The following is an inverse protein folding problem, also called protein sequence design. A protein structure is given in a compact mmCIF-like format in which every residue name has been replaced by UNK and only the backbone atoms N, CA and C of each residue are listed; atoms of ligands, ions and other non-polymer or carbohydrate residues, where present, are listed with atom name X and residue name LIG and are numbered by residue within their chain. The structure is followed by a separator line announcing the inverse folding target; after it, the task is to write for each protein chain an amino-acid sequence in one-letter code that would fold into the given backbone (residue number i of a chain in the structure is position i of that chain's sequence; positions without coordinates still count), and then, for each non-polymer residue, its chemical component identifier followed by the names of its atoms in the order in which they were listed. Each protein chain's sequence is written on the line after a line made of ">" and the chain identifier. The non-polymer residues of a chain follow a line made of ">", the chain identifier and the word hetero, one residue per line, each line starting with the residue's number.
data_IF_394351813784
#
_entry.id   IF_394351813784
#
_cell.length_a   1.000
_cell.length_b   1.000
_cell.length_c   1.000
_cell.angle_alpha   90.00
_cell.angle_beta   90.00
_cell.angle_gamma   90.00
#
_symmetry.space_group_name_H-M   'P 1'
#
loop_
_entity.id
_entity.type
_entity.pdbx_description
1 polymer ?
#
# COMPACT_ATOMS: atom_id res chain seq x y z
N UNK A 1 -12.99 0.52 -1.12
CA UNK A 1 -12.79 1.68 -1.89
C UNK A 1 -11.39 1.34 -2.31
N UNK A 2 -10.42 1.71 -0.85
CA UNK A 2 -9.15 1.31 -1.14
C UNK A 2 -8.22 0.52 -1.89
N UNK A 3 -9.00 -1.14 -1.87
CA UNK A 3 -9.17 -2.23 -2.64
C UNK A 3 -8.69 -1.76 -3.94
N UNK A 4 -9.87 -1.02 -4.47
CA UNK A 4 -10.32 -0.77 -5.87
C UNK A 4 -9.50 0.21 -6.55
N UNK A 5 -9.41 1.69 -5.80
CA UNK A 5 -8.20 2.46 -5.84
C UNK A 5 -7.03 1.71 -6.79
N UNK A 6 -6.77 0.98 -5.44
CA UNK A 6 -5.32 0.16 -5.46
C UNK A 6 -4.90 -0.95 -6.75
N UNK A 7 -6.11 -1.20 -7.08
CA UNK A 7 -6.19 -2.48 -8.21
C UNK A 7 -5.92 -1.14 -9.65
N UNK A 8 -6.48 -0.22 -9.80
CA UNK A 8 -6.42 0.92 -10.49
C UNK A 8 -5.31 1.78 -10.52
N UNK A 9 -4.46 1.30 -8.93
CA UNK A 9 -3.06 2.33 -9.13
C UNK A 9 -2.04 1.78 -10.41
N UNK A 10 -1.44 2.84 -10.65
CA UNK A 10 -0.54 2.33 -11.71
C UNK A 10 0.79 3.46 -11.30
N UNK A 11 2.20 3.27 -11.60
CA UNK A 11 3.47 3.60 -11.10
C UNK A 11 4.15 3.62 -12.12
N UNK A 12 5.19 4.58 -12.79
CA UNK A 12 5.78 4.30 -13.38
C UNK A 12 7.11 5.84 -13.45
N UNK A 13 8.52 4.99 -13.48
CA UNK A 13 9.75 5.74 -13.08
C UNK A 13 10.30 6.05 -14.16
N UNK A 14 11.16 7.26 -14.60
CA UNK A 14 12.27 7.70 -16.04
C UNK A 14 13.19 6.36 -15.88
N UNK A 15 13.60 6.23 -14.69
CA UNK A 15 14.69 5.12 -14.87
C UNK A 15 13.77 4.20 -15.75
N UNK A 16 12.18 3.12 -15.28
CA UNK A 16 11.94 2.39 -15.90
C UNK A 16 11.30 2.54 -17.53
N UNK A 17 11.69 3.77 -17.87
CA UNK A 17 10.92 4.20 -18.89
C UNK A 17 12.41 4.30 -20.36
N UNK A 18 13.94 4.97 -19.43
CA UNK A 18 14.63 4.77 -20.22
C UNK A 18 15.16 3.50 -20.73
N UNK A 19 15.61 2.50 -19.49
CA UNK A 19 15.05 1.27 -19.35
C UNK A 19 14.39 0.18 -20.44
N UNK A 20 12.88 0.71 -20.73
CA UNK A 20 12.06 0.26 -21.63
C UNK A 20 12.44 0.69 -22.78
N UNK A 21 12.86 2.06 -23.47
CA UNK A 21 13.52 2.62 -24.55
C UNK A 21 14.82 1.86 -24.75
N UNK A 22 15.50 1.08 -23.87
CA UNK A 22 16.89 0.60 -24.66
C UNK A 22 16.68 -0.45 -24.96
N UNK A 23 15.84 -1.65 -24.85
CA UNK A 23 15.22 -2.48 -24.53
C UNK A 23 14.60 -2.78 -25.73
N UNK A 24 13.54 -1.93 -25.68
CA UNK A 24 12.72 -1.62 -27.54
C UNK A 24 13.74 -1.49 -28.36
N UNK A 25 14.70 -0.47 -28.21
CA UNK A 25 15.73 -0.22 -29.44
C UNK A 25 16.60 -1.62 -30.00
N UNK A 26 17.37 -2.35 -28.85
CA UNK A 26 17.77 -3.65 -28.83
C UNK A 26 16.48 -5.04 -29.89
N UNK A 27 15.37 -4.48 -29.09
CA UNK A 27 14.71 -5.22 -30.34
C UNK A 27 14.39 -5.22 -31.72
N UNK A 28 14.05 -3.34 -31.69
CA UNK A 28 13.64 -2.92 -32.98
C UNK A 28 15.05 -3.44 -34.10
N UNK A 29 16.11 -3.52 -33.56
CA UNK A 29 17.06 -3.37 -34.24
C UNK A 29 17.29 -4.93 -35.08
N UNK A 30 17.01 -5.71 -33.97
CA UNK A 30 17.17 -7.46 -34.09
C UNK A 30 16.10 -7.89 -35.47
N UNK A 31 14.90 -7.44 -34.67
CA UNK A 31 14.17 -8.22 -35.44
C UNK A 31 12.64 -6.78 -36.24
N UNK A 32 13.17 -5.58 -36.42
CA UNK A 32 12.64 -4.32 -37.23
C UNK A 32 11.99 -4.98 -38.55
N UNK A 33 13.02 -5.52 -39.23
CA UNK A 33 12.84 -5.84 -40.69
C UNK A 33 11.98 -6.90 -40.82
N UNK A 34 11.52 -7.67 -39.96
CA UNK A 34 11.11 -8.93 -39.96
C UNK A 34 9.56 -9.13 -39.44
N UNK A 35 9.12 -7.83 -39.03
CA UNK A 35 8.05 -7.41 -38.60
C UNK A 35 7.47 -6.98 -39.65
N UNK A 36 5.85 -7.57 -39.46
CA UNK A 36 4.68 -7.08 -39.95
C UNK A 36 4.63 -5.61 -40.10
N UNK A 37 4.39 -5.05 -41.40
CA UNK A 37 4.36 -3.10 -41.34
C UNK A 37 3.20 -2.83 -40.43
N UNK A 38 1.99 -3.49 -40.04
CA UNK A 38 1.54 -3.31 -38.65
C UNK A 38 2.03 -3.16 -37.39
N UNK A 39 2.53 -4.61 -37.21
CA UNK A 39 3.75 -4.38 -35.86
C UNK A 39 4.39 -3.38 -35.62
N UNK A 40 5.17 -3.32 -36.94
CA UNK A 40 6.42 -2.09 -37.05
C UNK A 40 5.61 -0.40 -36.88
N UNK A 41 4.65 -0.28 -37.24
CA UNK A 41 4.15 0.95 -36.30
C UNK A 41 3.58 0.90 -35.28
N UNK A 42 2.78 0.02 -34.38
CA UNK A 42 2.74 -0.31 -33.69
C UNK A 42 3.77 -0.28 -32.61
N UNK A 43 5.28 -1.10 -32.67
CA UNK A 43 6.31 -1.39 -31.69
C UNK A 43 6.83 0.33 -31.97
N UNK A 44 6.64 1.44 -33.46
CA UNK A 44 6.77 2.83 -33.08
C UNK A 44 5.79 3.65 -32.25
N UNK A 45 4.88 3.28 -32.28
CA UNK A 45 4.46 4.01 -31.37
C UNK A 45 4.29 3.81 -29.66
N UNK A 46 4.71 2.52 -29.60
CA UNK A 46 5.14 2.18 -27.85
C UNK A 46 5.98 3.30 -27.64
N UNK A 47 7.41 3.49 -29.05
CA UNK A 47 8.64 3.31 -28.81
C UNK A 47 8.33 5.31 -28.72
N UNK A 48 7.27 5.87 -29.61
CA UNK A 48 7.20 6.94 -29.01
C UNK A 48 6.39 7.85 -28.24
N UNK A 49 5.29 6.73 -27.12
CA UNK A 49 5.28 7.04 -25.64
C UNK A 49 6.09 7.09 -24.59
N UNK A 50 6.99 5.87 -25.06
CA UNK A 50 8.06 5.82 -23.97
C UNK A 50 9.14 7.14 -24.27
N UNK A 51 9.16 7.78 -25.18
CA UNK A 51 9.93 9.22 -25.41
C UNK A 51 9.33 9.99 -24.95
N UNK A 52 8.31 10.36 -25.27
CA UNK A 52 7.44 11.64 -25.22
C UNK A 52 7.15 11.87 -23.76
N UNK A 53 6.67 10.70 -22.82
CA UNK A 53 6.85 10.12 -21.26
C UNK A 53 8.41 10.73 -20.98
N UNK A 54 9.40 10.38 -21.18
CA UNK A 54 10.55 9.96 -20.73
C UNK A 54 11.10 12.19 -20.93
N UNK A 55 10.64 12.50 -22.15
CA UNK A 55 11.32 13.79 -21.95
C UNK A 55 10.43 14.86 -21.41
N UNK A 56 9.10 14.62 -20.59
CA UNK A 56 8.72 15.39 -19.96
C UNK A 56 8.82 15.16 -18.47
N UNK A 57 9.39 13.99 -18.09
CA UNK A 57 10.00 13.66 -16.65
C UNK A 57 11.41 14.33 -16.83
N UNK A 58 11.63 14.05 -17.77
CA UNK A 58 13.43 14.36 -17.41
C UNK A 58 13.46 16.34 -16.86
N UNK A 59 12.43 17.15 -18.23
CA UNK A 59 12.00 18.30 -17.63
C UNK A 59 11.52 18.57 -16.67
N UNK A 60 10.68 17.57 -15.72
CA UNK A 60 9.93 17.77 -14.52
C UNK A 60 11.10 17.99 -13.15
N UNK A 61 12.05 16.98 -14.07
CA UNK A 61 13.31 16.90 -12.74
C UNK A 61 13.83 18.88 -12.24
N UNK A 62 13.38 19.55 -13.46
CA UNK A 62 14.11 20.96 -12.95
C UNK A 62 13.18 21.93 -12.49
N UNK A 63 11.74 21.58 -11.95
CA UNK A 63 10.80 21.82 -11.40
C UNK A 63 10.74 22.47 -10.34
N UNK A 64 10.31 23.10 -9.43
CA UNK A 64 10.99 23.73 -8.06
C UNK A 64 10.33 22.81 -6.81
N UNK A 65 9.60 22.61 -7.45
CA UNK A 65 8.74 21.78 -6.10
C UNK A 65 9.20 19.91 -6.41
N UNK A 66 9.20 19.07 -5.21
CA UNK A 66 9.62 18.41 -5.05
C UNK A 66 8.64 16.78 -5.71
N UNK A 67 7.28 17.53 -5.39
CA UNK A 67 5.77 16.81 -6.11
C UNK A 67 4.89 18.18 -6.80
N UNK A 68 3.59 17.48 -6.95
CA UNK A 68 2.98 18.17 -7.50
C UNK A 68 1.79 17.26 -8.80
N UNK A 69 0.94 17.89 -8.94
CA UNK A 69 -0.31 17.15 -9.93
C UNK A 69 0.22 17.64 -10.99
N UNK A 70 -0.51 16.52 -12.04
CA UNK A 70 -0.03 16.51 -13.63
C UNK A 70 -1.52 16.70 -13.94
N UNK A 71 -2.01 17.26 -15.69
CA UNK A 71 -2.81 16.99 -16.30
C UNK A 71 -2.45 15.78 -17.47
N UNK A 72 -3.38 14.99 -17.75
CA UNK A 72 -3.06 13.98 -18.71
C UNK A 72 -2.76 14.67 -19.79
N UNK A 73 -3.74 15.85 -19.95
CA UNK A 73 -3.16 16.59 -21.52
C UNK A 73 -1.88 17.17 -21.96
N UNK A 74 -0.74 17.33 -20.28
CA UNK A 74 0.57 17.89 -20.49
C UNK A 74 1.16 16.58 -20.94
N UNK A 75 1.16 15.25 -20.10
CA UNK A 75 1.65 14.12 -20.60
C UNK A 75 1.96 13.61 -22.08
N UNK A 76 0.62 13.92 -23.08
CA UNK A 76 0.68 13.54 -24.19
C UNK A 76 0.21 14.48 -25.18
N UNK A 77 1.00 15.78 -24.98
CA UNK A 77 1.45 16.68 -25.91
C UNK A 77 2.69 16.47 -26.48
N UNK A 78 3.10 15.46 -25.69
CA UNK A 78 5.04 15.86 -26.66
C UNK A 78 4.44 14.37 -27.68
N UNK A 79 5.70 14.74 -28.73
CA UNK A 79 5.82 13.35 -29.65
C UNK A 79 4.44 13.08 -30.42
N UNK A 80 3.11 13.85 -30.21
CA UNK A 80 1.79 14.04 -31.18
C UNK A 80 1.55 12.26 -30.54
N UNK A 81 1.58 12.23 -28.91
CA UNK A 81 1.33 10.80 -28.13
C UNK A 81 -0.69 11.16 -28.21
N UNK A 82 -0.61 12.41 -28.27
CA UNK A 82 -2.98 12.61 -28.45
C UNK A 82 -2.82 12.11 -29.72
N UNK A 83 -2.18 11.68 -30.70
CA UNK A 83 -2.89 11.33 -32.01
C UNK A 83 -2.80 9.78 -32.29
N UNK A 84 -2.45 9.11 -31.13
CA UNK A 84 -2.15 7.48 -30.95
C UNK A 84 -3.24 6.71 -30.15
N UNK A 85 -4.25 6.19 -30.78
CA UNK A 85 -5.56 5.45 -30.24
C UNK A 85 -4.59 4.68 -29.41
N UNK A 86 -5.09 5.16 -28.00
CA UNK A 86 -4.01 4.16 -26.83
C UNK A 86 -4.89 3.30 -26.48
N UNK A 87 -6.62 2.76 -26.90
CA UNK A 87 -6.86 1.29 -26.64
C UNK A 87 -6.33 0.66 -27.64
N UNK A 88 -6.04 0.91 -28.98
CA UNK A 88 -5.57 0.00 -30.07
C UNK A 88 -3.93 -0.73 -29.11
N UNK A 89 -3.61 0.24 -28.41
CA UNK A 89 -2.21 -0.16 -28.51
C UNK A 89 -2.01 -0.93 -27.07
N UNK A 90 -2.52 -0.56 -26.19
CA UNK A 90 -2.94 -1.31 -25.37
C UNK A 90 -3.49 -2.55 -25.60
N UNK A 91 -4.36 -2.79 -26.78
CA UNK A 91 -4.72 -4.51 -26.57
C UNK A 91 -3.30 -4.41 -27.70
N UNK A 92 -2.73 -4.48 -28.19
CA UNK A 92 -1.64 -4.56 -28.85
C UNK A 92 -0.35 -5.37 -28.13
N UNK A 93 -0.05 -4.56 -27.03
CA UNK A 93 0.54 -4.74 -26.22
C UNK A 93 0.67 -5.95 -25.35
N UNK A 94 -0.99 -6.26 -24.81
CA UNK A 94 -1.72 -7.29 -24.46
C UNK A 94 -0.99 -8.29 -25.35
N UNK A 95 -1.92 -8.33 -26.56
CA UNK A 95 -2.34 -9.45 -27.10
C UNK A 95 -0.88 -10.53 -28.21
N UNK A 96 0.19 -9.31 -28.00
CA UNK A 96 1.13 -10.05 -28.71
C UNK A 96 2.36 -10.34 -27.89
N UNK A 97 2.24 -10.15 -26.83
CA UNK A 97 2.91 -10.40 -25.67
C UNK A 97 3.95 -9.26 -25.88
N UNK A 98 3.98 -8.18 -26.13
CA UNK A 98 5.21 -7.55 -26.40
C UNK A 98 6.55 -7.86 -25.59
N UNK A 99 5.47 -7.33 -24.04
CA UNK A 99 6.67 -7.27 -23.08
C UNK A 99 7.36 -8.25 -22.85
N UNK A 100 6.86 -9.66 -22.68
CA UNK A 100 7.57 -10.67 -22.55
C UNK A 100 8.64 -10.94 -23.80
N UNK A 101 8.81 -10.78 -25.28
CA UNK A 101 9.27 -11.11 -26.15
C UNK A 101 10.24 -9.65 -26.25
N UNK A 102 10.16 -8.83 -25.89
CA UNK A 102 11.60 -8.18 -25.50
C UNK A 102 12.18 -8.49 -24.32
N UNK A 103 11.40 -8.68 -23.25
CA UNK A 103 12.21 -9.27 -21.91
C UNK A 103 13.23 -10.35 -22.41
N UNK A 104 12.66 -11.43 -22.97
CA UNK A 104 13.74 -12.70 -22.78
C UNK A 104 14.55 -12.22 -23.81
N UNK A 105 14.41 -12.04 -25.16
CA UNK A 105 15.21 -11.43 -25.95
C UNK A 105 16.71 -10.31 -25.54
N UNK A 106 16.36 -9.34 -24.38
CA UNK A 106 17.13 -8.95 -23.77
C UNK A 106 18.36 -9.65 -22.63
N UNK A 107 17.13 -10.61 -21.94
CA UNK A 107 18.24 -11.53 -21.22
C UNK A 107 18.64 -12.56 -22.23
N UNK A 108 18.29 -13.05 -23.07
CA UNK A 108 19.14 -13.89 -23.96
C UNK A 108 20.52 -13.32 -24.58
N UNK A 109 20.10 -11.71 -24.86
CA UNK A 109 21.50 -10.73 -25.58
C UNK A 109 22.21 -10.59 -23.80
N UNK A 110 21.96 -10.60 -23.09
CA UNK A 110 22.68 -10.17 -22.05
C UNK A 110 23.57 -11.32 -21.37
N UNK A 111 23.57 -13.00 -21.59
CA UNK A 111 23.48 -14.01 -21.50
C UNK A 111 24.68 -13.91 -22.36
N UNK A 112 24.48 -14.07 -23.66
CA UNK A 112 25.57 -14.72 -25.25
C UNK A 112 26.68 -13.49 -24.64
N UNK A 113 26.22 -12.14 -23.98
CA UNK A 113 27.81 -11.21 -23.92
C UNK A 113 28.54 -11.13 -22.60
N UNK A 114 27.74 -11.61 -21.37
CA UNK A 114 28.27 -11.96 -19.86
C UNK A 114 28.14 -13.46 -19.79
N UNK A 115 28.96 -14.52 -19.26
CA UNK A 115 28.78 -15.80 -19.62
C UNK A 115 28.60 -15.75 -18.12
N UNK A 116 27.81 -15.41 -16.51
CA UNK A 116 27.81 -15.85 -15.44
C UNK A 116 26.98 -14.52 -14.70
N UNK A 117 26.18 -13.68 -15.25
CA UNK A 117 25.02 -12.65 -14.89
C UNK A 117 24.24 -13.41 -14.46
N UNK A 118 23.44 -13.92 -12.99
CA UNK A 118 22.27 -14.24 -13.04
C UNK A 118 21.50 -12.64 -12.79
N UNK A 119 20.59 -13.14 -13.81
CA UNK A 119 19.52 -12.20 -13.86
C UNK A 119 18.64 -12.27 -12.80
N UNK A 120 18.66 -11.16 -12.23
CA UNK A 120 17.34 -11.20 -11.30
C UNK A 120 15.68 -11.20 -11.83
N UNK A 121 15.63 -12.18 -12.47
CA UNK A 121 14.26 -12.11 -13.11
C UNK A 121 12.79 -12.49 -12.27
N UNK A 122 12.82 -11.44 -11.36
CA UNK A 122 11.73 -11.75 -9.96
C UNK A 122 10.70 -10.33 -10.67
N UNK A 123 10.97 -9.66 -11.16
CA UNK A 123 10.25 -8.13 -11.20
C UNK A 123 9.41 -8.12 -12.09
N UNK A 124 7.93 -7.73 -12.06
CA UNK A 124 7.18 -7.33 -13.33
C UNK A 124 7.62 -6.98 -14.23
N UNK A 125 7.23 -7.07 -15.96
CA UNK A 125 8.14 -6.49 -16.60
C UNK A 125 7.57 -5.22 -16.48
N UNK A 126 8.76 -4.73 -17.53
CA UNK A 126 8.80 -2.75 -17.39
C UNK A 126 7.64 -2.18 -18.52
N UNK A 127 7.81 -2.45 -19.78
CA UNK A 127 6.41 -3.37 -20.44
C UNK A 127 5.41 -3.36 -20.13
N UNK A 128 4.88 -4.23 -18.88
CA UNK A 128 3.84 -4.46 -18.25
C UNK A 128 3.05 -2.92 -17.25
N UNK A 129 4.26 -2.57 -16.66
CA UNK A 129 4.50 -1.46 -16.03
C UNK A 129 3.68 -0.41 -16.56
N UNK A 130 4.28 -0.08 -18.23
CA UNK A 130 4.29 0.94 -19.13
C UNK A 130 2.61 0.60 -19.61
N UNK A 131 2.23 -0.42 -19.67
CA UNK A 131 0.91 -0.52 -19.98
C UNK A 131 -0.35 -0.59 -19.19
N UNK A 132 0.31 -1.08 -17.80
CA UNK A 132 -0.95 -0.99 -16.68
C UNK A 132 -1.00 0.97 -16.65
N UNK A 133 -0.08 1.87 -16.70
CA UNK A 133 0.04 3.37 -16.30
C UNK A 133 -0.82 3.89 -18.03
N UNK A 134 -0.57 3.39 -18.81
CA UNK A 134 -1.37 3.85 -20.31
C UNK A 134 -2.92 3.37 -20.10
N UNK A 135 -3.70 2.25 -19.05
CA UNK A 135 -4.49 2.15 -18.97
C UNK A 135 -4.84 2.93 -18.06
N UNK A 136 -4.26 3.73 -16.90
CA UNK A 136 -4.85 4.29 -15.96
C UNK A 136 -4.56 5.41 -16.94
N UNK A 137 -4.14 6.16 -17.70
CA UNK A 137 -4.36 7.20 -18.53
C UNK A 137 -5.39 7.58 -19.35
N UNK A 138 -5.87 6.28 -19.90
CA UNK A 138 -7.18 6.39 -20.36
C UNK A 138 -8.62 6.79 -19.20
N UNK A 139 -8.51 6.70 -18.12
CA UNK A 139 -9.41 6.97 -17.31
C UNK A 139 -10.27 8.27 -17.26
N UNK A 140 -11.04 9.13 -17.12
CA UNK A 140 -11.43 10.12 -17.07
C UNK A 140 -10.97 11.34 -16.26
N UNK A 141 -10.32 12.16 -16.67
CA UNK A 141 -10.05 12.85 -15.69
C UNK A 141 -10.82 13.64 -14.44
N UNK A 142 -11.66 13.39 -14.33
CA UNK A 142 -13.21 13.90 -13.06
C UNK A 142 -12.82 12.40 -12.20
N UNK A 143 -11.89 11.07 -12.52
CA UNK A 143 -11.97 9.94 -11.83
C UNK A 143 -10.73 9.63 -11.03
N UNK A 144 -9.69 10.10 -11.53
CA UNK A 144 -8.40 10.07 -10.72
C UNK A 144 -7.52 11.31 -11.22
N UNK A 145 -6.29 11.04 -10.62
CA UNK A 145 -5.13 12.42 -10.17
C UNK A 145 -3.92 11.37 -11.03
N UNK A 146 -3.02 12.29 -11.98
CA UNK A 146 -1.62 11.97 -11.92
C UNK A 146 -0.55 12.98 -11.60
N UNK A 147 -0.13 11.91 -10.47
CA UNK A 147 1.10 12.80 -9.50
C UNK A 147 2.91 12.47 -10.14
N UNK A 148 3.60 13.25 -9.71
CA UNK A 148 4.93 13.40 -10.45
C UNK A 148 5.38 13.70 -8.75
N UNK A 149 6.69 12.48 -8.06
CA UNK A 149 7.48 12.98 -7.22
C UNK A 149 8.54 12.47 -7.41
N UNK A 150 9.63 13.91 -7.53
CA UNK A 150 11.05 13.30 -7.49
C UNK A 150 11.13 12.58 -5.94
N UNK A 151 12.47 11.61 -6.97
CA UNK A 151 12.63 10.25 -5.89
C UNK A 151 14.31 10.84 -5.47
N UNK A 152 14.55 10.77 -4.52
CA UNK A 152 15.55 11.24 -3.23
C UNK A 152 16.47 9.76 -3.52
N UNK A 153 17.56 9.83 -4.04
CA UNK A 153 18.47 8.75 -4.12
C UNK A 153 19.97 9.17 -5.06
N UNK A 154 20.63 8.09 -5.40
CA UNK A 154 21.87 8.39 -5.53
C UNK A 154 21.78 9.16 -7.04
N UNK A 155 21.16 8.31 -7.59
CA UNK A 155 20.93 9.40 -9.12
C UNK A 155 19.25 10.57 -9.74
N UNK A 156 19.60 11.06 -9.94
CA UNK A 156 17.95 11.95 -10.23
C UNK A 156 17.10 11.07 -10.79
N UNK A 157 16.22 10.37 -10.17
CA UNK A 157 14.86 9.93 -10.70
C UNK A 157 13.66 11.15 -10.27
N UNK A 158 12.36 10.29 -11.25
CA UNK A 158 11.16 11.16 -10.88
C UNK A 158 9.95 10.03 -11.02
N UNK A 159 8.83 9.58 -10.53
CA UNK A 159 8.08 8.68 -10.33
C UNK A 159 6.75 9.63 -10.75
N UNK A 160 5.98 9.28 -11.90
CA UNK A 160 4.18 9.42 -11.83
C UNK A 160 3.81 8.13 -11.35
N UNK A 161 2.46 8.72 -10.67
CA UNK A 161 1.41 7.77 -10.13
C UNK A 161 0.34 7.85 -10.31
N UNK A 162 -0.39 7.49 -10.31
CA UNK A 162 -1.98 7.70 -10.80
C UNK A 162 -2.57 7.42 -9.88
N UNK A 163 -3.56 7.79 -8.82
CA UNK A 163 -4.40 7.61 -7.96
C UNK A 163 -5.68 8.02 -8.34
N UNK A 164 -6.78 6.48 -8.37
CA UNK A 164 -8.58 7.23 -8.31
C UNK A 164 -8.84 7.53 -7.49
N UNK A 165 -9.81 8.26 -7.46
CA UNK A 165 -9.54 9.04 -6.49
C UNK A 165 -11.53 8.66 -6.58
N UNK A 166 -11.84 8.54 -8.08
CA UNK A 166 -13.28 7.99 -7.81
C UNK A 166 -13.42 6.45 -8.10
N UNK A 167 -13.93 5.41 -7.23
CA UNK A 167 -14.31 3.94 -7.88
C UNK A 167 -15.59 3.63 -8.40
N UNK A 168 -16.50 4.90 -8.62
CA UNK A 168 -17.92 5.10 -9.25
C UNK A 168 -17.89 4.26 -10.16
N UNK A 169 -17.46 4.78 -11.22
CA UNK A 169 -17.04 4.41 -13.07
C UNK A 169 -16.85 2.78 -12.74
N UNK A 170 -15.14 2.49 -12.33
CA UNK A 170 -14.81 1.43 -12.56
C UNK A 170 -15.84 0.34 -12.00
N UNK A 171 -16.58 0.49 -10.48
CA UNK A 171 -17.13 -0.26 -9.80
C UNK A 171 -19.01 -0.82 -10.79
N UNK A 172 -19.39 0.20 -11.36
CA UNK A 172 -20.25 0.60 -12.46
C UNK A 172 -20.01 -0.22 -13.27
N UNK A 173 -19.00 -1.02 -13.75
CA UNK A 173 -19.27 -1.93 -15.09
C UNK A 173 -19.23 -3.36 -14.62
N UNK A 174 -19.04 -3.42 -13.51
CA UNK A 174 -19.14 -4.58 -12.35
C UNK A 174 -20.67 -4.94 -11.75
N UNK A 175 -21.07 -3.46 -11.61
CA UNK A 175 -22.73 -3.52 -11.08
C UNK A 175 -23.60 -4.29 -12.71
N UNK A 176 -22.80 -3.72 -13.63
CA UNK A 176 -24.15 -3.55 -15.15
C UNK A 176 -24.01 -4.72 -15.73
N UNK A 177 -22.53 -5.92 -15.88
CA UNK A 177 -22.37 -6.95 -16.21
C UNK A 177 -22.97 -8.41 -15.32
N UNK A 178 -22.97 -8.39 -13.52
CA UNK A 178 -23.34 -8.85 -12.97
C UNK A 178 -25.03 -9.07 -12.72
N UNK A 179 -25.65 -9.95 -12.63
CA UNK A 179 -27.05 -10.58 -12.46
C UNK A 179 -27.61 -9.67 -11.18
N UNK A 180 -26.73 -10.25 -10.18
CA UNK A 180 -26.47 -9.62 -8.43
C UNK A 180 -25.40 -9.26 -8.15
N UNK A 181 -25.14 -8.17 -6.99
CA UNK A 181 -23.89 -8.01 -6.51
C UNK A 181 -24.25 -8.24 -5.17
N UNK A 182 -23.06 -8.86 -4.07
CA UNK A 182 -23.42 -9.27 -2.45
C UNK A 182 -22.33 -8.62 -2.01
N UNK A 183 -21.99 -7.38 -1.48
CA UNK A 183 -21.62 -6.84 -1.05
C UNK A 183 -21.38 -7.61 1.12
N UNK A 184 -20.48 -8.38 1.38
CA UNK A 184 -20.89 -8.65 2.67
C UNK A 184 -19.44 -8.61 3.42
N UNK A 185 -19.68 -7.75 4.98
CA UNK A 185 -18.31 -7.81 5.54
C UNK A 185 -18.56 -7.08 6.97
N UNK A 186 -18.12 -7.99 7.67
CA UNK A 186 -18.71 -7.38 9.39
C UNK A 186 -18.54 -6.20 10.15
N UNK A 187 -17.31 -5.46 9.45
CA UNK A 187 -17.02 -3.95 9.38
C UNK A 187 -17.53 -2.90 8.48
N UNK A 188 -18.79 -2.88 7.87
CA UNK A 188 -19.29 -2.38 6.61
C UNK A 188 -20.18 -0.96 7.03
N UNK A 189 -20.38 -1.16 8.03
CA UNK A 189 -21.25 0.13 8.69
C UNK A 189 -19.91 1.55 8.60
N UNK A 190 -20.80 2.57 8.22
CA UNK A 190 -21.60 2.79 8.28
C UNK A 190 -22.07 2.67 6.65
N UNK A 191 -23.58 1.91 6.08
CA UNK A 191 -23.79 1.74 4.79
C UNK A 191 -23.67 2.84 3.76
N UNK A 192 -23.91 3.64 3.83
CA UNK A 192 -23.97 5.03 3.45
C UNK A 192 -22.96 5.18 2.50
N UNK A 193 -21.87 5.09 2.99
CA UNK A 193 -20.60 5.53 2.32
C UNK A 193 -20.65 4.41 1.11
N UNK A 194 -20.70 2.95 1.31
CA UNK A 194 -20.46 2.46 -0.01
C UNK A 194 -21.85 2.41 -0.90
N UNK A 195 -22.75 3.05 -0.57
CA UNK A 195 -23.95 3.27 -1.14
C UNK A 195 -23.63 5.05 -2.00
N UNK A 196 -23.32 5.60 -1.64
CA UNK A 196 -22.64 6.78 -2.23
C UNK A 196 -21.72 6.96 -3.03
N UNK A 197 -20.38 6.31 -2.67
CA UNK A 197 -19.68 5.90 -3.72
C UNK A 197 -19.40 5.08 -4.81
N UNK A 198 -20.09 3.50 -4.38
CA UNK A 198 -20.40 2.40 -5.23
C UNK A 198 -21.59 2.55 -6.38
N UNK A 199 -22.02 2.93 -5.61
CA UNK A 199 -23.97 2.93 -6.59
C UNK A 199 -24.46 4.38 -6.54
N UNK A 200 -23.74 5.32 -7.22
CA UNK A 200 -24.78 6.93 -7.15
C UNK A 200 -25.46 6.91 -7.82
N UNK A 201 -25.35 5.97 -8.85
CA UNK A 201 -26.52 5.73 -10.34
C UNK A 201 -27.79 5.04 -9.84
N UNK A 202 -27.50 4.10 -8.78
CA UNK A 202 -28.58 3.12 -8.75
C UNK A 202 -29.89 3.77 -7.50
N UNK A 203 -30.82 3.54 -8.52
CA UNK A 203 -31.98 3.77 -7.37
C UNK A 203 -32.12 3.31 -5.81
N UNK A 204 -32.48 3.82 -5.09
CA UNK A 204 -32.43 3.26 -3.20
C UNK A 204 -33.61 1.84 -3.71
N UNK A 205 -34.44 1.61 -4.28
CA UNK A 205 -35.31 0.84 -4.34
C UNK A 205 -34.77 -1.07 -4.81
N UNK A 206 -33.58 -0.51 -5.30
CA UNK A 206 -32.45 -1.86 -5.82
C UNK A 206 -31.32 -2.26 -4.77
N UNK A 207 -31.57 -1.16 -4.10
CA UNK A 207 -29.88 -1.40 -3.00
C UNK A 207 -30.96 -1.72 -1.69
N UNK A 208 -30.57 -3.14 -1.50
CA UNK A 208 -30.87 -4.14 -0.06
C UNK A 208 -30.30 -4.21 1.29
N UNK A 209 -30.22 -3.43 2.04
CA UNK A 209 -29.35 -3.96 3.12
C UNK A 209 -29.58 -4.48 4.15
N UNK A 210 -28.99 -5.54 4.40
CA UNK A 210 -29.35 -6.53 6.02
C UNK A 210 -27.84 -6.10 6.97
N UNK A 211 -28.58 -6.08 8.12
CA UNK A 211 -27.17 -5.89 9.43
C UNK A 211 -27.77 -7.23 9.96
N UNK A 212 -27.08 -7.92 10.35
CA UNK A 212 -27.35 -8.75 11.05
C UNK A 212 -26.38 -8.59 12.83
N UNK A 213 -27.41 -8.53 13.68
CA UNK A 213 -27.31 -8.64 15.53
C UNK A 213 -25.75 -9.36 15.31
N UNK A 214 -24.73 -9.15 16.53
CA UNK A 214 -24.03 -9.14 17.11
C UNK A 214 -24.15 -10.75 17.40
N UNK A 215 -23.34 -11.83 16.93
CA UNK A 215 -23.31 -12.90 17.53
C UNK A 215 -22.75 -13.47 18.61
N UNK A 216 -21.75 -12.47 19.47
CA UNK A 216 -21.11 -12.66 20.66
C UNK A 216 -21.90 -11.96 21.22
N UNK A 217 -22.27 -12.64 22.50
CA UNK A 217 -22.63 -11.73 23.79
C UNK A 217 -22.35 -10.62 23.95
N UNK A 218 -22.33 -9.43 24.80
CA UNK A 218 -21.97 -8.60 25.02
C UNK A 218 -21.53 -8.33 26.62
N UNK A 219 -21.27 -9.37 27.61
CA UNK A 219 -20.18 -9.78 28.54
C UNK A 219 -19.18 -10.34 27.90
N UNK A 220 -18.28 -10.88 26.26
CA UNK A 220 -17.39 -10.84 26.22
C UNK A 220 -16.66 -10.07 25.40
N UNK A 221 -17.23 -8.70 25.45
CA UNK A 221 -16.51 -7.55 24.14
C UNK A 221 -17.13 -6.39 25.29
N UNK A 222 -15.71 -5.71 25.90
CA UNK A 222 -15.71 -4.42 26.99
C UNK A 222 -14.72 -4.05 25.72
N UNK A 223 -15.28 -2.58 25.56
CA UNK A 223 -14.87 -1.44 24.65
C UNK A 223 -14.67 -0.15 25.30
N UNK A 224 -13.91 0.49 25.73
CA UNK A 224 -13.60 1.67 26.12
C UNK A 224 -12.62 2.69 25.56
N UNK A 225 -13.09 3.91 25.54
CA UNK A 225 -12.12 4.98 24.90
C UNK A 225 -11.09 5.69 26.05
N UNK A 226 -10.22 5.42 26.15
CA UNK A 226 -8.95 5.69 27.44
C UNK A 226 -8.43 7.06 26.98
N UNK A 227 -9.43 8.43 27.86
CA UNK A 227 -8.65 9.76 27.36
C UNK A 227 -7.60 10.34 28.36
N UNK A 228 -6.99 9.04 29.47
CA UNK A 228 -6.24 9.86 30.50
C UNK A 228 -5.30 8.56 30.88
N UNK A 229 -3.99 8.58 31.50
CA UNK A 229 -3.87 7.28 31.66
C UNK A 229 -4.25 7.66 33.77
N UNK A 230 -4.22 8.77 34.39
CA UNK A 230 -4.16 8.66 35.40
C UNK A 230 -5.47 10.27 36.01
N UNK A 231 -5.96 10.34 36.65
CA UNK A 231 -6.77 11.41 36.54
C UNK A 231 -5.55 12.63 37.52
N UNK A 232 -6.01 14.17 36.08
CA UNK A 232 -4.63 14.99 36.03
C UNK A 232 -3.76 14.83 35.21
N UNK A 233 -3.32 13.45 34.71
CA UNK A 233 -2.77 13.61 33.10
C UNK A 233 -3.18 14.87 32.41
N UNK A 234 -2.20 15.05 30.93
CA UNK A 234 -3.01 15.50 29.98
C UNK A 234 -3.69 14.32 29.05
N UNK A 235 -4.39 15.25 28.62
CA UNK A 235 -5.85 14.30 27.48
C UNK A 235 -4.27 13.18 26.51
N UNK A 236 -4.96 12.25 26.14
CA UNK A 236 -4.03 11.87 24.87
C UNK A 236 -4.97 12.23 23.96
N UNK A 237 -3.52 12.92 23.27
CA UNK A 237 -3.52 13.94 21.81
C UNK A 237 -2.40 13.35 20.88
N UNK A 238 -2.63 12.11 19.81
CA UNK A 238 -2.07 11.83 18.54
C UNK A 238 -2.37 12.55 17.59
N UNK A 239 -2.68 13.84 17.32
CA UNK A 239 -2.76 14.60 16.30
C UNK A 239 -1.45 14.93 15.55
N UNK A 240 -0.89 15.06 14.06
CA UNK A 240 0.26 15.17 14.07
C UNK A 240 0.87 15.86 14.36
N UNK A 241 0.55 16.61 15.08
CA UNK A 241 1.06 17.90 15.68
C UNK A 241 1.98 17.74 16.91
N UNK A 242 0.76 16.98 17.59
CA UNK A 242 1.12 16.81 18.83
C UNK A 242 1.56 14.92 19.37
N UNK A 243 1.79 14.00 18.23
CA UNK A 243 1.69 12.37 18.25
C UNK A 243 3.15 12.47 18.85
N UNK A 244 4.19 13.20 18.67
CA UNK A 244 5.73 13.32 18.69
C UNK A 244 6.00 13.54 19.83
N UNK A 245 5.30 14.35 20.75
CA UNK A 245 5.45 14.71 22.23
C UNK A 245 6.13 13.63 23.07
N UNK A 246 7.25 13.65 23.90
CA UNK A 246 7.92 12.84 24.77
C UNK A 246 7.30 12.36 25.84
N UNK A 247 6.52 13.58 26.11
CA UNK A 247 5.59 13.34 27.23
C UNK A 247 4.04 12.66 27.25
N UNK A 248 3.24 12.55 26.13
CA UNK A 248 2.35 11.54 25.27
C UNK A 248 3.20 10.53 25.14
N UNK A 249 4.40 10.14 24.35
CA UNK A 249 4.84 8.90 24.01
C UNK A 249 4.86 8.13 25.35
N UNK A 250 5.22 8.75 26.68
CA UNK A 250 5.45 8.02 27.80
C UNK A 250 4.20 8.16 28.83
N UNK A 251 3.48 8.60 28.87
CA UNK A 251 2.19 8.21 29.01
C UNK A 251 1.75 7.01 28.44
N UNK A 252 1.80 7.26 27.28
CA UNK A 252 1.04 5.93 26.37
C UNK A 252 1.70 4.54 26.69
N UNK A 253 3.17 4.51 26.88
CA UNK A 253 3.67 3.49 27.53
C UNK A 253 3.62 2.90 29.03
N UNK A 254 3.25 3.61 29.68
CA UNK A 254 2.42 3.66 30.71
C UNK A 254 1.08 2.95 30.48
N UNK A 255 0.53 3.60 29.84
CA UNK A 255 -0.82 2.68 29.65
C UNK A 255 -0.89 1.27 29.38
N UNK A 256 -0.08 1.11 28.57
CA UNK A 256 -0.03 0.16 27.82
C UNK A 256 0.90 -0.99 28.60
N UNK A 257 1.29 -0.60 29.43
CA UNK A 257 2.52 -1.56 30.43
C UNK A 257 1.13 -1.85 31.61
N UNK A 258 0.01 -0.88 32.50
CA UNK A 258 -0.89 -1.11 33.18
C UNK A 258 -1.94 -2.23 32.45
N UNK A 259 -2.45 -2.07 31.47
CA UNK A 259 -3.02 -3.11 30.75
C UNK A 259 -2.25 -4.65 30.63
N UNK A 260 -0.78 -4.42 29.81
CA UNK A 260 0.01 -5.92 30.34
C UNK A 260 0.22 -6.31 31.20
N UNK A 261 0.23 -5.31 32.68
CA UNK A 261 0.15 -6.02 34.09
C UNK A 261 -1.56 -6.91 34.89
N UNK A 262 -2.46 -6.12 34.12
CA UNK A 262 -3.96 -6.78 34.72
C UNK A 262 -4.04 -7.75 33.08
N UNK A 263 -3.75 -7.98 32.29
CA UNK A 263 -4.40 -8.80 31.32
C UNK A 263 -3.55 -9.68 31.43
N UNK A 264 -3.72 -10.93 31.39
CA UNK A 264 -2.96 -12.44 31.59
C UNK A 264 -2.12 -13.01 30.48
N UNK A 265 -3.12 -13.27 29.38
CA UNK A 265 -3.05 -13.75 27.83
C UNK A 265 -1.97 -12.41 27.09
N UNK A 266 -2.95 -12.49 26.23
CA UNK A 266 -2.42 -11.56 24.67
C UNK A 266 -2.81 -10.31 24.85
N UNK A 267 -1.89 -9.19 24.45
CA UNK A 267 -2.37 -7.95 24.13
C UNK A 267 -2.04 -7.54 23.02
N UNK A 268 -2.75 -7.00 22.27
CA UNK A 268 -2.34 -6.52 20.76
C UNK A 268 -2.17 -5.09 20.99
N UNK A 269 -1.44 -3.98 20.49
CA UNK A 269 -1.27 -2.99 20.00
C UNK A 269 -1.04 -2.37 18.40
N UNK A 270 -2.26 -1.22 18.04
CA UNK A 270 -2.52 -0.99 16.81
C UNK A 270 -1.88 0.46 16.49
N UNK A 271 -0.88 0.96 15.90
CA UNK A 271 -0.13 2.19 15.36
C UNK A 271 -0.57 2.83 13.83
N UNK A 272 -0.74 3.67 13.75
CA UNK A 272 -1.19 4.54 12.19
C UNK A 272 -0.12 4.44 11.51
N UNK A 273 1.36 4.20 11.71
CA UNK A 273 2.60 3.26 10.44
C UNK A 273 3.47 2.88 11.30
N UNK A 274 4.01 2.13 10.01
CA UNK A 274 5.85 1.92 10.47
C UNK A 274 6.87 2.78 10.82
N UNK A 275 6.71 3.99 10.34
CA UNK A 275 7.88 5.01 10.98
C UNK A 275 7.13 5.77 12.76
N UNK A 276 6.16 5.77 12.71
CA UNK A 276 5.36 5.70 13.87
C UNK A 276 6.00 4.56 15.26
N UNK A 277 5.66 3.36 14.95
CA UNK A 277 5.77 2.63 15.62
C UNK A 277 7.59 2.32 15.99
N UNK A 278 8.24 2.86 15.38
CA UNK A 278 9.70 2.67 15.51
C UNK A 278 9.96 3.93 15.80
N UNK A 279 9.44 5.31 15.98
CA UNK A 279 9.73 6.51 16.75
C UNK A 279 9.10 5.88 18.57
N UNK A 280 8.06 5.52 18.80
CA UNK A 280 7.74 4.97 20.14
C UNK A 280 8.77 3.86 20.71
N UNK A 281 8.69 2.98 19.95
CA UNK A 281 9.67 1.92 20.20
C UNK A 281 10.67 2.82 20.93
N UNK A 282 11.46 2.75 19.92
CA UNK A 282 13.01 3.99 20.00
C UNK A 282 12.83 5.00 21.56
N UNK A 283 11.82 6.07 21.74
CA UNK A 283 11.61 6.43 22.93
C UNK A 283 11.35 5.57 24.19
N UNK A 284 10.39 4.19 23.84
CA UNK A 284 10.55 3.45 24.92
C UNK A 284 12.04 2.87 25.61
N UNK A 285 12.78 2.49 24.06
CA UNK A 285 14.07 1.95 24.75
C UNK A 285 15.19 2.91 25.30
N UNK A 286 14.75 4.39 25.57
CA UNK A 286 15.01 4.98 26.36
C UNK A 286 15.22 5.11 27.99
N UNK A 287 16.36 5.03 28.22
CA UNK A 287 16.21 5.64 29.78
C UNK A 287 15.97 6.89 30.36
N UNK A 288 15.10 7.03 30.80
CA UNK A 288 14.20 8.52 30.79
C UNK A 288 15.65 9.09 32.62
N UNK A 289 15.71 7.97 33.95
CA UNK A 289 16.53 8.58 34.37
C UNK A 289 17.61 7.67 35.10
N UNK A 290 18.95 8.05 35.31
CA UNK A 290 19.80 6.92 35.82
C UNK A 290 19.72 5.75 36.46
N UNK A 291 18.65 6.04 37.36
CA UNK A 291 18.33 4.76 38.00
C UNK A 291 16.98 3.94 37.95
N UNK A 292 16.36 4.58 36.91
CA UNK A 292 15.06 4.00 36.39
C UNK A 292 15.62 2.82 35.06
N UNK A 293 14.55 1.59 35.38
CA UNK A 293 14.28 0.86 34.00
C UNK A 293 13.61 1.39 32.85
N UNK A 294 13.83 1.44 31.74
CA UNK A 294 13.38 1.60 30.32
C UNK A 294 11.89 0.93 30.50
N UNK A 295 10.98 1.71 29.49
CA UNK A 295 9.28 1.28 29.48
C UNK A 295 9.50 0.25 29.01
N UNK A 296 10.26 -0.32 27.63
CA UNK A 296 10.45 -1.42 27.24
C UNK A 296 10.49 -2.70 27.99
N UNK A 297 12.02 -2.12 28.56
CA UNK A 297 12.59 -2.97 29.67
C UNK A 297 11.40 -3.80 30.65
N UNK A 298 11.18 -2.75 31.27
CA UNK A 298 9.74 -2.97 31.83
C UNK A 298 8.51 -3.76 31.40
N UNK A 299 7.82 -3.70 30.07
CA UNK A 299 7.24 -4.05 29.42
C UNK A 299 7.56 -5.84 29.17
N UNK A 300 8.81 -6.31 29.16
CA UNK A 300 9.56 -7.18 28.55
C UNK A 300 9.24 -7.65 29.78
N UNK A 301 9.55 -7.48 30.93
CA UNK A 301 9.96 -8.18 32.38
C UNK A 301 8.13 -8.52 32.31
N UNK A 302 7.09 -7.95 31.89
CA UNK A 302 5.88 -8.20 32.30
C UNK A 302 5.23 -9.87 31.08
N UNK A 303 5.85 -8.96 29.88
CA UNK A 303 5.05 -9.75 28.71
C UNK A 303 6.60 -10.26 27.68
N UNK A 304 5.88 -11.30 27.07
CA UNK A 304 7.25 -11.22 25.86
C UNK A 304 6.57 -10.33 24.96
N UNK A 305 7.28 -9.26 24.58
CA UNK A 305 7.54 -8.71 23.64
C UNK A 305 7.52 -8.53 21.92
N UNK A 306 7.06 -8.85 20.80
CA UNK A 306 6.46 -8.78 19.91
C UNK A 306 6.40 -7.58 18.72
N UNK A 307 7.47 -7.63 17.54
CA UNK A 307 6.83 -5.78 16.75
C UNK A 307 7.08 -6.57 15.39
N UNK A 308 6.12 -5.71 14.52
CA UNK A 308 5.91 -6.03 13.30
C UNK A 308 7.31 -5.27 12.52
N UNK A 309 7.94 -5.32 11.70
CA UNK A 309 8.62 -4.60 10.68
C UNK A 309 8.55 -4.36 9.36
N UNK A 310 8.77 -3.09 8.64
CA UNK A 310 8.62 -3.12 7.30
C UNK A 310 9.45 -4.30 6.45
N UNK A 311 8.73 -5.05 5.41
CA UNK A 311 9.43 -5.78 4.76
C UNK A 311 9.71 -6.99 5.34
N UNK A 312 9.49 -7.93 6.54
CA UNK A 312 9.19 -8.78 7.43
C UNK A 312 7.96 -9.89 7.55
N UNK A 313 8.22 -10.90 7.60
CA UNK A 313 7.32 -11.89 7.63
C UNK A 313 6.47 -11.68 8.62
N UNK A 314 5.33 -11.10 8.40
CA UNK A 314 4.28 -10.85 9.24
C UNK A 314 3.46 -12.18 9.99
N UNK A 315 3.54 -13.11 9.20
CA UNK A 315 3.26 -14.87 9.41
C UNK A 315 3.77 -15.23 10.87
N UNK A 316 5.31 -15.35 10.65
CA UNK A 316 6.17 -15.61 11.18
C UNK A 316 6.50 -15.21 12.74
N UNK A 317 6.07 -13.54 13.01
CA UNK A 317 5.75 -12.63 14.17
C UNK A 317 4.37 -13.08 14.87
N UNK A 318 3.58 -13.46 14.36
CA UNK A 318 2.20 -14.51 13.94
C UNK A 318 2.25 -15.53 14.77
N UNK A 319 3.03 -16.31 13.91
CA UNK A 319 3.24 -17.66 14.82
C UNK A 319 4.05 -17.74 15.75
N UNK A 320 5.09 -16.92 16.24
CA UNK A 320 6.33 -16.80 17.80
C UNK A 320 5.29 -15.76 19.11
N UNK A 321 4.23 -15.26 18.17
CA UNK A 321 3.06 -14.50 19.22
C UNK A 321 2.34 -16.01 19.77
N UNK A 322 1.62 -16.35 18.79
CA UNK A 322 1.19 -17.56 19.47
C UNK A 322 1.99 -18.45 20.37
N UNK A 323 3.04 -19.01 19.92
CA UNK A 323 3.97 -19.99 20.85
C UNK A 323 3.90 -19.54 22.13
N UNK A 324 4.37 -17.71 22.10
CA UNK A 324 4.71 -17.58 23.72
C UNK A 324 2.75 -17.41 24.56
N UNK A 325 2.28 -17.08 23.99
CA UNK A 325 1.03 -17.80 24.33
C UNK A 325 0.87 -18.83 24.86
N UNK A 326 0.36 -19.94 23.96
CA UNK A 326 -0.45 -21.36 23.89
C UNK A 326 1.13 -22.56 23.89
N UNK A 327 1.99 -22.36 23.45
CA UNK A 327 3.12 -23.15 23.60
C UNK A 327 3.79 -23.77 24.64
N UNK A 328 4.39 -24.90 24.51
CA UNK A 328 4.93 -25.90 25.79
C UNK A 328 5.82 -25.01 26.67
N UNK A 329 6.82 -23.35 26.04
CA UNK A 329 7.41 -23.05 26.33
C UNK A 329 6.87 -21.63 27.17
N UNK A 330 5.50 -21.28 27.37
CA UNK A 330 4.57 -20.49 28.12
C UNK A 330 5.07 -20.33 29.26
N UNK A 331 5.47 -18.97 29.85
CA UNK A 331 6.17 -18.77 31.23
C UNK A 331 4.80 -18.32 32.06
N UNK A 332 3.87 -18.84 31.45
CA UNK A 332 2.46 -18.11 32.03
C UNK A 332 2.59 -16.40 31.99
N UNK A 333 3.56 -15.79 31.49
CA UNK A 333 3.26 -14.31 31.54
C UNK A 333 2.57 -13.44 30.28
N UNK A 334 2.02 -14.14 28.93
CA UNK A 334 1.45 -13.83 28.07
C UNK A 334 2.50 -13.02 27.25
N UNK A 335 1.74 -12.31 26.10
CA UNK A 335 2.53 -11.82 24.66
C UNK A 335 2.03 -10.18 24.93
N UNK A 336 2.82 -9.37 23.95
CA UNK A 336 2.31 -8.29 23.63
C UNK A 336 2.84 -7.94 22.04
N UNK A 337 1.65 -7.76 21.26
CA UNK A 337 1.99 -7.75 19.78
C UNK A 337 1.43 -6.32 19.24
N UNK A 338 2.73 -5.63 18.94
CA UNK A 338 3.11 -3.75 18.21
C UNK A 338 3.02 -4.11 16.85
N UNK A 339 1.73 -4.39 16.16
CA UNK A 339 1.39 -4.10 15.08
C UNK A 339 0.81 -2.97 14.67
N UNK A 340 0.71 -2.76 13.03
CA UNK A 340 0.37 -1.45 12.15
C UNK A 340 -0.90 -1.71 11.98
N UNK A 341 -2.10 -0.52 11.89
CA UNK A 341 -3.35 -0.30 10.86
C UNK A 341 -2.92 -0.67 9.48
N UNK A 342 -3.91 -1.60 8.74
CA UNK A 342 -3.45 -1.43 7.57
C UNK A 342 -2.39 -2.78 7.15
N UNK A 343 -1.94 -2.72 7.99
CA UNK A 343 -0.55 -4.26 8.28
C UNK A 343 -1.25 -5.51 7.94
N UNK A 344 0.17 -6.52 7.37
CA UNK A 344 -0.47 -7.66 7.07
C UNK A 344 -1.06 -8.67 8.33
N UNK A 345 -1.36 -8.42 8.97
CA UNK A 345 -1.57 -9.41 10.27
C UNK A 345 -3.38 -8.57 10.79
N UNK A 346 -3.62 -8.17 10.27
CA UNK A 346 -5.18 -7.38 10.25
C UNK A 346 -5.59 -8.51 9.77
N UNK A 347 -5.40 -9.55 8.99
CA UNK A 347 -6.93 -10.19 8.58
C UNK A 347 -7.70 -10.60 9.61
N UNK A 348 -8.97 -10.69 9.80
CA UNK A 348 -9.73 -11.14 10.98
C UNK A 348 -9.41 -12.79 11.59
N UNK A 349 -9.12 -13.66 10.52
CA UNK A 349 -8.65 -15.03 10.51
C UNK A 349 -7.48 -15.25 11.96
N UNK A 350 -6.69 -13.98 11.83
CA UNK A 350 -5.21 -14.18 13.09
C UNK A 350 -5.47 -14.27 14.24
N UNK A 351 -6.92 -14.03 14.81
CA UNK A 351 -7.08 -13.50 16.53
C UNK A 351 -8.34 -14.48 16.98
N UNK A 352 -7.91 -15.71 17.46
CA UNK A 352 -8.96 -16.88 18.10
C UNK A 352 -9.05 -16.55 19.59
N UNK A 353 -10.08 -16.88 19.82
CA UNK A 353 -10.13 -16.78 21.46
C UNK A 353 -9.14 -17.17 22.38
N UNK A 354 -8.84 -16.56 23.16
CA UNK A 354 -7.46 -16.84 24.16
C UNK A 354 -6.06 -16.65 23.54
N UNK A 355 -6.26 -15.89 22.30
CA UNK A 355 -4.79 -15.13 21.60
C UNK A 355 -4.47 -13.66 22.20
N UNK A 356 -5.98 -13.03 21.99
CA UNK A 356 -5.94 -11.53 22.62
C UNK A 356 -7.02 -11.23 23.36
N UNK A 357 -6.78 -10.91 24.64
CA UNK A 357 -7.82 -10.37 25.70
C UNK A 357 -7.71 -8.56 25.82
N UNK A 358 -6.76 -8.54 24.62
CA UNK A 358 -7.11 -6.75 24.75
C UNK A 358 -6.57 -6.36 23.63
N UNK A 359 -7.32 -5.65 22.74
CA UNK A 359 -6.89 -4.95 21.60
C UNK A 359 -6.84 -3.47 21.65
N UNK A 360 -5.93 -2.34 21.47
CA UNK A 360 -5.51 -1.45 21.77
C UNK A 360 -5.38 -0.55 20.92
N UNK A 361 -5.91 0.47 20.48
CA UNK A 361 -5.74 1.26 19.03
C UNK A 361 -5.37 2.69 19.46
N UNK A 362 -3.90 2.92 19.08
CA UNK A 362 -3.25 3.89 19.01
C UNK A 362 -4.18 5.46 18.25
N UNK A 363 -4.40 5.69 18.59
CA UNK A 363 -5.35 7.37 17.82
C UNK A 363 -5.79 6.93 16.76
N UNK A 364 -6.70 7.90 15.85
CA UNK A 364 -7.27 7.45 14.96
C UNK A 364 -6.50 6.77 13.53
N UNK A 365 -6.98 6.23 12.70
CA UNK A 365 -6.00 5.80 11.53
C UNK A 365 -6.51 6.83 10.32
N UNK A 366 -5.53 8.16 10.74
CA UNK A 366 -5.47 8.91 9.37
C UNK A 366 -4.14 8.04 8.73
N UNK A 367 -5.15 7.97 7.35
CA UNK A 367 -4.10 7.41 6.30
C UNK A 367 -3.28 9.61 5.79
N UNK A 368 -2.23 9.01 5.83
CA UNK A 368 -0.92 10.01 5.24
C UNK A 368 -0.61 10.03 3.84
#
# INVERSE_FOLDING_TARGET
>A
MDAIAGVHAAEIRLSDLKRAKGMLGVYVRKFGKKLKGENRVNVGRVGRIIEGLSEWMQAALSFKNEDGIVESNDLLRRKGIDQINMFELIRYISDSKLAFKIESYVAHVESENEPGAVTKAGGTPVLHTLASFLVALTNLSSEGRIFYQKMAGPSPDIQLSYLLLSPTHAFSSVASSARAVILAGGTMSPFEDYKDHLFPTLSASKVTTLSCGHVIPKENLCVWTLGTVRPGAPQFEFSYQRRRDPEMITQLGMAVLNVCSIVPDGVVVFFPSYGYLDEVVAAWEQVQSANSQSVWARLQGRKAVFRETKGGSSDQVLNDYTQAIQGEQSNGKGALLLSVVGGRCLKASTFRTGLDAASWLSGSPTQT
#
